data_IF_915947679541
#
_entry.id   IF_915947679541
#
_cell.length_a   1.000
_cell.length_b   1.000
_cell.length_c   1.000
_cell.angle_alpha   90.00
_cell.angle_beta   90.00
_cell.angle_gamma   90.00
#
_symmetry.space_group_name_H-M   'P 1'
#
loop_
_entity.id
_entity.type
_entity.pdbx_description
1 polymer ?
#
# COMPACT_ATOMS: atom_id res chain seq x y z
N UNK A 1 -6.86 -1.30 23.30
CA UNK A 1 -5.69 -0.90 22.17
C UNK A 1 -6.74 0.00 22.11
N UNK A 2 -6.36 1.54 22.19
CA UNK A 2 -6.73 2.87 22.02
C UNK A 2 -6.71 2.93 20.19
N UNK A 3 -7.76 2.81 19.24
CA UNK A 3 -7.40 3.43 17.66
C UNK A 3 -7.92 4.32 17.74
N UNK A 4 -6.81 4.83 16.65
CA UNK A 4 -7.04 6.35 16.65
C UNK A 4 -7.33 6.77 15.12
N UNK A 5 -8.27 7.78 14.65
CA UNK A 5 -8.25 8.18 13.12
C UNK A 5 -7.93 9.04 12.83
N UNK A 6 -6.70 9.56 12.08
CA UNK A 6 -6.61 10.72 11.83
C UNK A 6 -6.82 11.04 9.94
N UNK A 7 -7.32 12.10 9.81
CA UNK A 7 -7.57 12.56 8.41
C UNK A 7 -7.15 13.77 8.56
N UNK A 8 -6.53 13.46 6.69
CA UNK A 8 -5.65 14.74 6.12
C UNK A 8 -6.36 14.85 5.11
N UNK A 9 -6.30 16.05 4.85
CA UNK A 9 -6.88 16.74 3.57
C UNK A 9 -5.63 18.22 3.07
N UNK A 10 -4.72 17.47 2.09
CA UNK A 10 -3.85 18.28 1.37
C UNK A 10 -4.31 18.54 -0.03
N UNK A 11 -4.00 20.30 -0.32
CA UNK A 11 -4.46 20.68 -1.54
C UNK A 11 -2.92 20.03 -2.39
N UNK A 12 -3.34 19.98 -3.74
CA UNK A 12 -2.27 19.15 -4.87
C UNK A 12 -0.98 20.70 -5.02
N UNK A 13 -1.87 21.85 -5.05
CA UNK A 13 -0.75 23.00 -5.19
C UNK A 13 -0.06 23.74 -3.66
N UNK A 14 -0.59 23.02 -2.72
CA UNK A 14 -0.36 22.80 -1.24
C UNK A 14 -0.53 24.36 -0.27
N UNK A 15 -1.80 24.87 -1.36
CA UNK A 15 -2.51 26.36 -0.73
C UNK A 15 -2.88 25.82 0.61
N UNK A 16 -3.83 24.99 1.11
CA UNK A 16 -3.87 24.60 2.20
C UNK A 16 -3.78 22.63 2.78
N UNK A 17 -3.65 22.99 4.22
CA UNK A 17 -3.53 21.07 4.73
C UNK A 17 -4.72 21.41 5.66
N UNK A 18 -5.50 20.36 6.35
CA UNK A 18 -6.44 20.39 6.97
C UNK A 18 -6.33 19.14 7.47
N UNK A 19 -6.51 19.12 9.29
CA UNK A 19 -6.25 17.56 9.86
C UNK A 19 -7.55 18.07 10.77
N UNK A 20 -8.45 16.41 10.86
CA UNK A 20 -9.28 16.13 11.13
C UNK A 20 -8.75 14.55 12.23
N UNK A 21 -8.69 15.01 13.38
CA UNK A 21 -8.63 13.54 14.59
C UNK A 21 -9.79 13.31 15.15
N UNK A 22 -10.43 12.06 14.71
CA UNK A 22 -11.35 11.12 15.25
C UNK A 22 -10.77 10.00 15.90
N UNK A 23 -10.91 10.19 17.57
CA UNK A 23 -10.28 9.40 18.39
C UNK A 23 -11.39 8.06 18.50
N UNK A 24 -11.21 7.46 18.00
CA UNK A 24 -12.24 5.99 18.34
C UNK A 24 -11.86 5.52 20.07
N UNK A 25 -12.37 5.96 20.85
CA UNK A 25 -12.30 5.98 22.47
C UNK A 25 -12.70 3.93 22.39
N UNK A 26 -12.32 3.09 23.26
CA UNK A 26 -12.84 1.96 23.60
C UNK A 26 -13.76 1.75 24.35
N UNK A 27 -14.54 2.64 24.99
CA UNK A 27 -15.71 2.67 26.22
C UNK A 27 -16.88 1.73 25.30
N UNK A 28 -17.64 1.19 26.26
CA UNK A 28 -18.52 1.03 25.67
C UNK A 28 -19.73 1.67 24.86
N UNK A 29 -19.33 1.06 23.29
CA UNK A 29 -20.48 2.08 22.46
C UNK A 29 -20.42 3.64 21.71
N UNK A 30 -19.66 4.38 22.69
CA UNK A 30 -19.44 5.70 22.04
C UNK A 30 -17.99 5.54 21.15
N UNK A 31 -18.39 6.24 20.01
CA UNK A 31 -17.34 6.93 19.62
C UNK A 31 -16.45 5.99 18.19
N UNK A 32 -17.14 4.11 18.21
CA UNK A 32 -16.72 3.38 17.20
C UNK A 32 -17.63 4.00 15.69
N UNK A 33 -18.89 4.34 16.23
CA UNK A 33 -19.72 4.21 14.54
C UNK A 33 -20.20 6.00 14.89
N UNK A 34 -19.83 6.86 14.20
CA UNK A 34 -20.01 8.38 13.91
C UNK A 34 -20.29 9.28 12.30
N UNK A 35 -20.40 10.47 12.70
CA UNK A 35 -19.66 11.11 11.37
C UNK A 35 -19.41 12.51 12.13
N UNK A 36 -18.49 12.82 11.32
CA UNK A 36 -17.48 14.34 11.86
C UNK A 36 -17.57 15.38 10.17
N UNK A 37 -18.41 16.70 10.26
CA UNK A 37 -18.22 17.78 9.32
C UNK A 37 -17.18 18.38 9.68
N UNK A 38 -16.57 19.32 8.48
CA UNK A 38 -15.47 20.10 8.55
C UNK A 38 -15.77 20.83 7.18
N UNK A 39 -15.09 22.09 7.23
CA UNK A 39 -14.83 22.59 5.99
C UNK A 39 -13.51 22.57 5.36
N UNK A 40 -13.24 22.15 3.78
CA UNK A 40 -11.85 22.33 3.18
C UNK A 40 -11.81 23.29 2.30
N UNK A 41 -11.55 24.62 2.15
CA UNK A 41 -11.23 25.13 0.66
C UNK A 41 -12.88 25.62 0.54
N UNK A 42 -13.33 25.91 1.37
CA UNK A 42 -14.51 26.40 1.53
C UNK A 42 -15.78 25.29 0.87
N UNK A 43 -15.61 24.56 0.76
CA UNK A 43 -16.59 23.16 0.57
C UNK A 43 -16.55 22.21 1.82
N UNK A 44 -17.88 21.81 2.14
CA UNK A 44 -18.33 21.01 3.23
C UNK A 44 -18.11 19.76 3.14
N UNK A 45 -17.11 19.16 3.89
CA UNK A 45 -16.35 17.58 3.81
C UNK A 45 -17.09 16.98 5.28
N UNK A 46 -17.74 15.69 4.66
CA UNK A 46 -18.51 14.69 5.65
C UNK A 46 -17.76 13.77 5.91
N UNK A 47 -17.41 13.33 7.04
CA UNK A 47 -16.46 11.83 7.40
C UNK A 47 -17.71 11.02 8.30
N UNK A 48 -17.91 9.79 7.76
CA UNK A 48 -19.13 8.80 8.25
C UNK A 48 -18.11 7.48 8.48
N UNK A 49 -18.44 7.15 9.70
CA UNK A 49 -17.46 5.47 9.85
C UNK A 49 -18.42 4.40 10.95
N UNK A 50 -18.27 3.63 10.81
CA UNK A 50 -18.54 2.24 11.79
C UNK A 50 -17.78 1.24 11.64
N UNK A 51 -17.12 0.98 12.81
CA UNK A 51 -16.12 0.44 13.43
C UNK A 51 -16.21 -0.59 14.51
N UNK A 52 -17.60 -0.73 14.82
CA UNK A 52 -18.09 -1.40 16.13
C UNK A 52 -18.12 -3.14 15.28
N UNK A 53 -18.04 -3.35 14.65
CA UNK A 53 -17.86 -4.64 14.03
C UNK A 53 -16.25 -4.74 13.49
N UNK A 54 -15.52 -4.21 13.12
CA UNK A 54 -14.52 -4.09 13.21
C UNK A 54 -13.50 -5.24 13.70
N UNK A 55 -13.08 -6.09 12.70
CA UNK A 55 -12.32 -7.47 12.77
C UNK A 55 -10.93 -7.44 12.53
N UNK A 56 -9.99 -7.10 13.25
CA UNK A 56 -8.80 -7.06 13.19
C UNK A 56 -8.04 -8.34 12.94
N UNK A 57 -6.62 -8.89 12.21
CA UNK A 57 -6.26 -10.04 12.29
C UNK A 57 -4.79 -10.01 12.34
N UNK A 58 -4.42 -11.02 13.16
CA UNK A 58 -3.05 -10.93 14.18
C UNK A 58 -2.99 -9.87 14.76
N UNK A 59 -1.77 -9.50 14.56
CA UNK A 59 -1.22 -7.96 15.12
C UNK A 59 -1.26 -6.73 13.61
N UNK A 60 -2.49 -6.99 13.13
CA UNK A 60 -2.69 -5.58 11.76
C UNK A 60 -2.81 -4.53 12.19
N UNK A 61 -2.10 -3.61 11.59
CA UNK A 61 -2.42 -1.70 12.46
C UNK A 61 -3.69 -2.06 11.96
N UNK A 62 -4.62 -2.15 10.47
CA UNK A 62 -5.61 -1.69 10.18
C UNK A 62 -6.77 -3.19 10.65
N UNK A 63 -7.70 -2.93 10.49
CA UNK A 63 -9.02 -3.64 10.03
C UNK A 63 -9.70 -4.59 8.89
N UNK A 64 -8.94 -5.75 9.20
CA UNK A 64 -9.61 -6.61 7.69
C UNK A 64 -10.86 -6.96 7.37
N UNK A 65 -11.64 -7.17 7.89
CA UNK A 65 -13.26 -6.80 7.81
C UNK A 65 -14.28 -5.88 8.33
N UNK A 66 -15.59 -5.94 8.24
CA UNK A 66 -16.71 -5.86 9.45
C UNK A 66 -16.57 -4.18 9.54
N UNK A 67 -16.22 -3.32 8.77
CA UNK A 67 -16.14 -2.05 8.81
C UNK A 67 -16.07 -1.00 7.28
N UNK A 68 -16.53 0.26 8.00
CA UNK A 68 -16.04 1.34 7.10
C UNK A 68 -16.56 2.48 7.13
N UNK A 69 -15.43 3.30 6.35
CA UNK A 69 -15.33 4.77 6.60
C UNK A 69 -15.36 5.46 5.68
N UNK A 70 -16.18 5.94 5.23
CA UNK A 70 -16.42 6.93 3.85
C UNK A 70 -16.50 8.43 4.08
N UNK A 71 -15.89 9.60 2.99
CA UNK A 71 -16.01 10.63 3.14
C UNK A 71 -16.86 11.12 1.92
N UNK A 72 -17.57 12.12 1.95
CA UNK A 72 -18.87 12.51 1.33
C UNK A 72 -18.04 14.28 1.07
N UNK A 73 -18.45 14.97 -0.14
CA UNK A 73 -18.59 15.84 -0.75
C UNK A 73 -19.44 16.41 -1.62
N UNK A 74 -20.27 17.47 -1.80
CA UNK A 74 -20.96 17.72 -2.92
C UNK A 74 -22.04 16.90 -3.09
N UNK A 75 -22.85 16.30 -1.81
CA UNK A 75 -23.71 15.06 -1.94
C UNK A 75 -22.99 13.56 -2.69
N UNK A 76 -21.72 13.34 -2.58
CA UNK A 76 -20.92 11.92 -3.32
C UNK A 76 -20.24 11.84 -2.25
N UNK A 77 -19.97 10.56 -2.40
CA UNK A 77 -19.26 9.63 -1.85
C UNK A 77 -18.12 9.43 -2.63
N UNK A 78 -17.11 10.35 -2.24
CA UNK A 78 -15.55 10.35 -2.62
C UNK A 78 -14.63 9.41 -2.67
N UNK A 79 -14.30 8.93 -1.28
CA UNK A 79 -14.00 8.17 -0.65
C UNK A 79 -14.61 6.82 0.15
N UNK A 80 -14.56 5.37 0.00
CA UNK A 80 -14.79 3.86 0.88
C UNK A 80 -14.38 3.31 1.21
N UNK A 81 -13.71 3.24 2.12
CA UNK A 81 -12.73 2.17 3.19
C UNK A 81 -13.25 1.03 3.55
N UNK A 82 -13.10 -0.01 3.43
CA UNK A 82 -14.30 -1.20 4.02
C UNK A 82 -15.25 -1.80 2.92
N UNK A 83 -15.36 -2.96 4.36
CA UNK A 83 -16.04 -4.46 2.78
C UNK A 83 -17.78 -4.09 3.50
N UNK A 84 -18.29 -3.03 4.30
CA UNK A 84 -19.45 -2.75 4.61
C UNK A 84 -19.88 -1.36 3.56
N UNK A 85 -19.82 -1.69 2.57
CA UNK A 85 -20.17 -0.66 1.01
C UNK A 85 -22.15 -0.76 1.70
N UNK A 86 -22.29 -1.33 1.43
CA UNK A 86 -24.17 -1.59 1.43
C UNK A 86 -24.58 -0.59 2.52
N UNK A 87 -23.98 -1.10 3.43
CA UNK A 87 -24.48 -0.31 4.62
C UNK A 87 -23.89 1.16 4.84
N UNK A 88 -22.86 1.49 4.59
CA UNK A 88 -22.72 2.93 3.99
C UNK A 88 -23.43 4.00 3.42
N UNK A 89 -23.66 3.08 2.22
CA UNK A 89 -24.27 3.57 0.92
C UNK A 89 -26.15 4.09 1.74
N UNK A 90 -26.42 2.48 2.27
CA UNK A 90 -27.99 2.72 2.73
C UNK A 90 -27.97 4.19 4.05
N UNK A 91 -26.98 4.19 4.49
CA UNK A 91 -26.70 5.45 5.85
C UNK A 91 -26.90 6.59 5.17
N UNK A 92 -25.85 6.65 4.09
CA UNK A 92 -25.51 8.01 3.82
C UNK A 92 -26.60 8.53 2.64
N UNK A 93 -27.49 7.49 1.91
CA UNK A 93 -28.24 7.99 0.91
C UNK A 93 -27.84 8.77 0.18
N UNK A 94 -26.28 8.84 -0.38
CA UNK A 94 -25.58 9.26 -1.20
C UNK A 94 -25.09 8.53 -2.40
N UNK A 95 -25.17 9.17 -3.22
CA UNK A 95 -24.02 8.19 -4.84
C UNK A 95 -23.24 8.26 -4.55
N UNK A 96 -22.07 7.15 -5.51
CA UNK A 96 -21.02 7.84 -5.52
C UNK A 96 -20.20 8.38 -6.12
N UNK A 97 -19.28 9.01 -6.35
CA UNK A 97 -19.04 10.04 -7.26
C UNK A 97 -18.18 9.21 -8.58
N UNK A 98 -18.42 10.29 -9.64
CA UNK A 98 -18.17 9.70 -10.86
C UNK A 98 -16.76 8.98 -11.00
N UNK A 99 -15.44 9.78 -10.30
CA UNK A 99 -13.98 9.86 -10.13
C UNK A 99 -13.94 8.76 -8.98
N UNK A 100 -13.45 8.43 -8.82
CA UNK A 100 -12.99 6.92 -8.02
C UNK A 100 -11.39 7.39 -7.56
N UNK A 101 -11.68 7.10 -6.60
CA UNK A 101 -10.79 7.72 -4.95
C UNK A 101 -9.30 6.63 -5.58
N UNK A 102 -8.17 7.13 -5.67
CA UNK A 102 -7.00 5.99 -6.24
C UNK A 102 -6.31 6.00 -4.92
N UNK A 103 -5.51 4.90 -4.32
CA UNK A 103 -4.68 4.90 -3.22
C UNK A 103 -2.97 4.91 -4.13
N UNK A 104 -2.73 5.85 -3.69
CA UNK A 104 -1.22 6.46 -4.48
C UNK A 104 -0.39 5.69 -3.12
N UNK A 105 0.15 5.69 -1.77
CA UNK A 105 0.43 5.06 -1.19
C UNK A 105 0.13 4.68 0.20
N UNK A 106 0.57 3.14 0.95
CA UNK A 106 0.04 2.51 1.85
C UNK A 106 1.34 2.64 2.50
N UNK A 107 1.25 3.72 3.83
CA UNK A 107 2.13 3.38 4.73
C UNK A 107 1.85 2.75 6.26
N UNK A 108 2.44 1.54 6.22
CA UNK A 108 1.98 0.50 7.87
C UNK A 108 3.33 0.34 8.82
N UNK A 109 3.14 0.29 9.85
CA UNK A 109 3.73 0.23 10.61
C UNK A 109 3.84 -1.38 11.64
N UNK A 110 4.43 -2.52 11.30
CA UNK A 110 3.85 -3.78 11.85
C UNK A 110 4.77 -3.84 12.90
N UNK A 111 4.16 -4.87 14.17
CA UNK A 111 5.14 -5.25 15.25
C UNK A 111 4.92 -6.74 15.60
N UNK A 112 6.00 -7.61 15.72
CA UNK A 112 6.41 -8.68 15.53
C UNK A 112 7.73 -9.26 16.00
N UNK A 113 8.05 -10.45 17.01
CA UNK A 113 9.43 -10.80 16.90
C UNK A 113 10.21 -11.28 15.66
N UNK A 114 9.45 -12.11 14.88
CA UNK A 114 10.35 -12.68 13.81
C UNK A 114 9.58 -12.33 12.25
N UNK A 115 8.01 -12.41 12.39
CA UNK A 115 7.38 -12.65 11.12
C UNK A 115 6.61 -11.72 10.96
N UNK A 116 6.80 -10.28 10.07
CA UNK A 116 5.31 -9.70 9.82
C UNK A 116 4.86 -9.61 8.55
N UNK A 117 3.21 -9.91 8.85
CA UNK A 117 2.27 -9.41 7.93
C UNK A 117 1.85 -8.92 7.47
N UNK A 118 1.73 -8.06 5.91
CA UNK A 118 0.73 -7.01 5.74
C UNK A 118 0.18 -7.11 4.36
N UNK A 119 -1.24 -6.65 3.47
CA UNK A 119 -1.62 -7.18 2.19
C UNK A 119 -0.97 -5.67 1.59
N UNK A 120 -1.11 -6.05 0.49
CA UNK A 120 -0.63 -5.04 -0.33
C UNK A 120 -1.49 -5.34 -1.83
N UNK A 121 -2.17 -4.13 -2.95
CA UNK A 121 -2.62 -4.48 -4.43
C UNK A 121 -1.43 -4.28 -4.98
N UNK A 122 -1.09 -5.06 -5.86
CA UNK A 122 0.08 -4.14 -6.92
C UNK A 122 -0.87 -4.26 -8.67
N UNK A 123 -1.76 -5.07 -8.90
CA UNK A 123 -2.65 -4.90 -9.55
C UNK A 123 -4.50 -4.21 -9.28
N UNK A 124 -4.62 -3.05 -9.58
CA UNK A 124 -6.18 -2.96 -9.43
C UNK A 124 -7.20 -3.65 -9.94
N UNK A 125 -7.16 -4.67 -10.50
CA UNK A 125 -7.98 -5.67 -10.70
C UNK A 125 -8.42 -6.50 -10.35
N UNK A 126 -7.25 -7.25 -9.23
CA UNK A 126 -6.90 -8.02 -8.44
C UNK A 126 -7.08 -8.21 -7.16
N UNK A 127 -7.40 -8.72 -6.25
CA UNK A 127 -7.08 -9.15 -5.05
C UNK A 127 -5.45 -8.28 -4.41
N UNK A 128 -6.11 -8.14 -3.40
CA UNK A 128 -4.79 -7.71 -2.32
C UNK A 128 -3.89 -8.97 -2.08
N UNK A 129 -2.75 -9.06 -2.08
CA UNK A 129 -1.95 -9.79 -1.97
C UNK A 129 -1.43 -10.27 -0.26
N UNK A 130 -1.31 -11.42 -0.01
CA UNK A 130 -0.73 -11.89 1.47
C UNK A 130 0.77 -11.42 1.17
N UNK A 131 1.43 -10.57 2.15
CA UNK A 131 2.60 -10.34 2.29
C UNK A 131 3.21 -10.90 3.44
N UNK A 132 4.26 -11.36 3.64
CA UNK A 132 5.23 -11.84 4.90
C UNK A 132 6.25 -11.49 4.55
N UNK A 133 7.09 -10.89 5.39
CA UNK A 133 8.60 -10.46 5.68
C UNK A 133 9.22 -11.64 6.79
N UNK A 134 9.64 -12.58 6.67
CA UNK A 134 10.24 -13.19 8.45
C UNK A 134 11.87 -13.13 8.49
N UNK A 135 12.78 -13.16 9.13
CA UNK A 135 13.83 -13.11 9.87
C UNK A 135 14.31 -14.38 11.05
N UNK A 136 15.86 -14.70 10.40
CA UNK A 136 16.13 -15.14 11.73
C UNK A 136 17.50 -14.63 11.53
N UNK A 137 17.78 -13.60 12.57
CA UNK A 137 19.05 -13.22 13.36
C UNK A 137 19.21 -12.94 14.57
N UNK A 138 18.68 -14.13 14.89
CA UNK A 138 19.11 -14.75 16.71
C UNK A 138 19.35 -16.12 16.40
N UNK A 139 20.54 -16.04 17.22
CA UNK A 139 21.93 -17.35 17.21
C UNK A 139 22.45 -17.54 16.69
N UNK A 140 23.16 -19.15 16.43
CA UNK A 140 24.37 -18.96 16.08
C UNK A 140 24.48 -19.26 14.37
N UNK A 141 23.36 -18.43 13.86
CA UNK A 141 23.54 -18.94 12.50
C UNK A 141 23.92 -17.50 11.85
N UNK A 142 24.19 -17.40 10.25
CA UNK A 142 24.41 -16.09 9.83
C UNK A 142 22.63 -15.81 9.53
N UNK A 143 22.74 -14.05 10.19
CA UNK A 143 21.52 -13.84 9.79
C UNK A 143 21.11 -13.60 8.32
N UNK A 144 19.45 -13.95 8.49
CA UNK A 144 18.97 -14.45 6.56
C UNK A 144 17.49 -13.43 6.97
N UNK A 145 16.44 -12.98 6.05
CA UNK A 145 15.74 -12.96 5.75
C UNK A 145 14.99 -13.39 4.33
N UNK A 146 13.73 -13.29 4.48
CA UNK A 146 12.83 -14.03 2.99
C UNK A 146 11.69 -12.97 3.35
N UNK A 147 11.29 -12.60 2.22
CA UNK A 147 9.34 -12.30 1.65
C UNK A 147 9.04 -13.19 1.06
N UNK A 148 7.97 -13.67 1.47
CA UNK A 148 6.76 -14.24 0.60
C UNK A 148 5.48 -13.13 0.09
N UNK A 149 5.02 -14.19 -1.01
CA UNK A 149 4.02 -13.14 -1.44
C UNK A 149 2.49 -14.31 -1.60
N UNK A 150 1.94 -14.33 -1.15
CA UNK A 150 0.43 -15.57 -1.44
C UNK A 150 1.11 -16.61 -0.70
N UNK A 151 1.98 -16.89 0.15
CA UNK A 151 3.06 -17.88 0.73
C UNK A 151 3.85 -18.04 -0.64
N UNK A 152 4.31 -17.58 -1.43
CA UNK A 152 5.51 -17.98 -2.53
C UNK A 152 6.39 -17.47 -1.64
N UNK A 153 7.39 -17.55 -1.53
CA UNK A 153 8.71 -17.16 -1.28
C UNK A 153 9.22 -16.63 -2.39
N UNK A 154 9.55 -15.22 -2.61
CA UNK A 154 10.26 -14.75 -4.00
C UNK A 154 11.67 -14.06 -3.48
N UNK A 155 11.98 -13.47 -2.33
CA UNK A 155 12.89 -13.08 -2.10
C UNK A 155 13.59 -13.76 -1.19
N UNK A 156 14.61 -14.50 -0.42
CA UNK A 156 15.67 -14.70 0.22
C UNK A 156 16.79 -14.33 0.14
N UNK A 157 17.07 -13.34 1.34
CA UNK A 157 18.31 -13.20 1.55
C UNK A 157 19.14 -13.46 2.49
N UNK A 158 20.73 -14.36 2.11
CA UNK A 158 21.23 -15.09 3.01
C UNK A 158 22.42 -14.31 3.30
N UNK A 159 23.08 -13.93 4.98
CA UNK A 159 24.33 -12.92 4.69
C UNK A 159 24.02 -11.75 5.06
N UNK A 160 23.11 -11.22 5.34
CA UNK A 160 22.09 -10.11 5.81
C UNK A 160 22.71 -8.99 6.26
N UNK A 161 23.82 -9.29 6.89
CA UNK A 161 24.87 -9.30 7.41
C UNK A 161 25.56 -8.00 6.23
N UNK A 162 25.76 -8.44 5.35
CA UNK A 162 26.26 -8.15 3.83
C UNK A 162 25.52 -7.50 2.42
N UNK A 163 24.05 -7.77 3.05
CA UNK A 163 23.50 -7.54 2.20
C UNK A 163 22.30 -7.00 2.77
N UNK A 164 22.62 -5.78 4.37
CA UNK A 164 21.24 -5.42 5.12
C UNK A 164 20.49 -4.55 4.12
N UNK A 165 21.02 -3.75 2.93
CA UNK A 165 20.22 -2.81 1.99
C UNK A 165 20.54 -3.27 0.98
N UNK A 166 19.41 -3.17 0.02
CA UNK A 166 18.87 -4.03 -0.90
C UNK A 166 17.85 -3.65 -2.00
N UNK A 167 17.53 -4.22 -3.54
CA UNK A 167 16.32 -4.75 -3.76
C UNK A 167 16.86 -5.87 -5.16
N UNK A 168 15.22 -6.12 -5.44
CA UNK A 168 15.07 -7.03 -6.24
C UNK A 168 13.62 -6.75 -6.89
N UNK A 169 13.45 -7.17 -8.27
CA UNK A 169 12.21 -7.39 -9.08
C UNK A 169 11.79 -8.44 -9.19
N UNK A 170 10.64 -8.67 -8.59
CA UNK A 170 10.05 -10.34 -8.77
C UNK A 170 8.69 -10.66 -9.55
N UNK A 171 8.34 -11.19 -9.80
CA UNK A 171 6.98 -11.53 -10.72
C UNK A 171 5.69 -11.86 -9.27
N UNK A 172 4.85 -11.18 -9.61
CA UNK A 172 4.08 -11.70 -8.83
C UNK A 172 2.67 -11.42 -9.87
N UNK A 173 1.95 -13.08 -9.86
CA UNK A 173 0.59 -12.82 -11.04
C UNK A 173 0.91 -12.31 -12.32
N UNK A 174 2.03 -12.43 -12.62
CA UNK A 174 2.69 -11.63 -14.39
C UNK A 174 2.74 -10.44 -14.18
N UNK A 175 2.76 -9.78 -13.01
CA UNK A 175 2.98 -8.21 -12.67
C UNK A 175 4.76 -8.07 -12.22
N UNK A 176 5.08 -7.40 -13.01
CA UNK A 176 6.63 -6.55 -12.07
C UNK A 176 6.22 -6.17 -10.70
N UNK A 177 7.40 -6.93 -9.79
CA UNK A 177 6.89 -5.87 -8.32
C UNK A 177 8.57 -5.62 -8.07
N UNK A 178 9.01 -4.28 -7.66
CA UNK A 178 9.75 -4.18 -7.62
C UNK A 178 9.81 -4.27 -5.87
N UNK A 179 10.83 -5.04 -5.14
CA UNK A 179 11.10 -4.77 -3.55
C UNK A 179 12.38 -3.89 -3.31
N UNK A 180 12.24 -3.25 -2.13
CA UNK A 180 13.50 -3.05 -1.70
C UNK A 180 13.45 -3.30 0.15
N UNK A 181 14.58 -2.90 0.44
CA UNK A 181 14.71 -3.66 1.68
C UNK A 181 15.67 -2.50 2.54
N UNK A 182 15.99 -1.65 3.55
CA UNK A 182 16.61 -1.21 4.28
C UNK A 182 16.55 -2.26 6.21
N UNK A 183 17.09 -2.94 6.20
CA UNK A 183 16.91 -3.92 7.91
C UNK A 183 18.52 -3.29 8.17
N UNK A 184 19.16 -2.55 8.49
CA UNK A 184 20.35 -1.93 9.07
C UNK A 184 19.74 -1.84 10.71
N UNK A 185 18.63 -1.60 11.28
CA UNK A 185 18.26 -1.29 12.25
C UNK A 185 18.16 -2.62 13.24
N UNK A 186 17.74 -3.56 12.51
CA UNK A 186 17.62 -4.74 12.75
C UNK A 186 18.91 -5.67 13.11
N UNK A 187 19.90 -4.89 12.74
CA UNK A 187 21.41 -5.93 12.81
C UNK A 187 21.83 -5.37 14.06
N UNK A 188 22.29 -3.63 13.23
CA UNK A 188 22.95 -3.11 13.89
C UNK A 188 22.81 -2.00 14.90
N UNK A 189 21.75 -1.59 15.45
CA UNK A 189 20.61 -0.86 16.63
C UNK A 189 20.45 -1.33 17.36
N UNK A 190 20.31 -1.11 18.45
CA UNK A 190 19.95 -1.61 19.89
C UNK A 190 18.49 -2.57 19.73
N UNK A 191 18.30 -3.81 20.38
CA UNK A 191 17.50 -4.46 20.07
C UNK A 191 16.20 -3.59 20.42
N UNK A 192 15.24 -3.98 19.51
CA UNK A 192 13.38 -2.58 19.47
C UNK A 192 13.66 -1.31 19.31
N UNK A 193 14.91 -0.80 18.76
CA UNK A 193 15.45 0.98 18.47
C UNK A 193 14.76 1.23 17.04
N UNK A 194 14.79 0.39 15.82
CA UNK A 194 14.38 1.11 15.06
C UNK A 194 13.99 -0.13 14.01
N UNK A 195 13.31 -0.30 12.74
CA UNK A 195 12.51 -0.75 12.08
C UNK A 195 13.15 -1.29 11.00
N UNK A 196 12.65 -2.33 10.56
CA UNK A 196 13.33 -2.99 8.86
C UNK A 196 12.83 -2.75 7.79
N UNK A 197 12.93 -1.38 7.40
CA UNK A 197 12.03 -0.97 5.44
C UNK A 197 11.76 -2.01 5.03
N UNK A 198 11.00 -1.45 4.15
CA UNK A 198 10.81 -2.61 3.04
C UNK A 198 9.55 -1.31 2.08
N UNK A 199 9.78 -1.27 0.86
CA UNK A 199 9.52 -0.39 -0.09
C UNK A 199 8.85 -1.25 -1.46
N UNK A 200 7.31 -1.74 -1.33
CA UNK A 200 6.80 -2.54 -2.64
C UNK A 200 6.43 -1.32 -3.86
N UNK A 201 6.85 -1.75 -4.97
CA UNK A 201 5.80 -1.02 -5.89
C UNK A 201 5.76 -1.49 -7.25
N UNK A 202 4.34 -1.46 -7.28
CA UNK A 202 3.89 -2.31 -8.83
C UNK A 202 4.98 -1.62 -9.60
N UNK A 203 5.78 -2.44 -10.82
CA UNK A 203 6.79 -2.02 -12.02
C UNK A 203 5.29 -1.86 -13.05
N UNK A 204 5.47 -1.27 -14.56
CA UNK A 204 5.19 -1.17 -15.28
C UNK A 204 5.04 -2.87 -16.08
N UNK A 205 3.78 -2.83 -15.92
CA UNK A 205 3.52 -4.03 -17.37
C UNK A 205 3.84 -3.50 -19.01
N UNK A 206 5.19 -4.39 -19.18
CA UNK A 206 5.39 -4.71 -20.78
C UNK A 206 4.59 -5.01 -20.95
N UNK A 207 3.50 -4.44 -22.25
CA UNK A 207 2.61 -4.24 -22.89
C UNK A 207 3.40 -5.45 -24.08
N UNK A 208 3.04 -6.84 -24.05
CA UNK A 208 3.44 -7.56 -24.88
C UNK A 208 2.85 -7.27 -26.35
N UNK A 209 3.71 -6.34 -27.15
CA UNK A 209 2.91 -6.17 -28.46
C UNK A 209 2.28 -7.39 -29.21
N UNK A 210 1.18 -7.61 -29.37
CA UNK A 210 0.90 -8.59 -30.06
C UNK A 210 1.78 -8.72 -30.74
N UNK A 211 2.12 -9.93 -31.67
CA UNK A 211 3.16 -10.27 -32.76
C UNK A 211 1.86 -10.01 -34.02
N UNK A 212 1.90 -9.13 -34.54
CA UNK A 212 1.51 -8.67 -36.05
C UNK A 212 2.14 -9.75 -37.02
N UNK A 213 1.66 -10.27 -37.58
CA UNK A 213 2.24 -11.35 -38.55
C UNK A 213 2.72 -10.53 -39.71
N UNK A 214 4.32 -11.14 -39.49
CA UNK A 214 5.16 -10.37 -40.84
C UNK A 214 4.49 -11.07 -42.31
N UNK A 215 3.74 -10.37 -43.58
CA UNK A 215 3.86 -10.64 -44.31
C UNK A 215 5.31 -9.93 -45.28
N UNK A 216 5.60 -10.70 -45.67
CA UNK A 216 7.35 -10.76 -46.59
C UNK A 216 6.89 -9.85 -47.66
N UNK A 217 7.90 -8.75 -47.41
CA UNK A 217 8.40 -7.84 -48.85
C UNK A 217 9.63 -7.28 -48.27
N UNK A 218 10.85 -7.78 -48.80
CA UNK A 218 12.39 -7.01 -48.72
C UNK A 218 12.73 -5.79 -49.86
N UNK A 219 13.52 -5.01 -49.21
CA UNK A 219 14.41 -4.50 -49.46
C UNK A 219 15.88 -3.87 -49.12
N UNK A 220 16.88 -4.38 -49.40
CA UNK A 220 18.24 -4.70 -48.64
C UNK A 220 18.76 -2.80 -48.02
N UNK A 221 19.40 -2.15 -46.95
CA UNK A 221 20.54 -1.39 -47.12
C UNK A 221 20.55 -0.95 -45.68
N UNK A 222 21.85 -1.20 -45.42
CA UNK A 222 22.65 -0.61 -43.57
C UNK A 222 22.56 0.59 -43.84
N UNK A 223 22.26 1.00 -42.76
CA UNK A 223 23.15 2.13 -41.52
C UNK A 223 22.52 2.63 -40.36
N UNK A 224 23.56 2.33 -39.32
CA UNK A 224 22.85 2.04 -37.77
C UNK A 224 22.38 3.44 -37.28
N UNK A 225 21.16 3.78 -36.75
CA UNK A 225 20.91 4.30 -35.69
C UNK A 225 19.97 3.59 -34.47
N UNK A 226 21.02 3.65 -33.82
CA UNK A 226 20.30 3.17 -31.80
C UNK A 226 20.08 4.61 -31.79
N UNK A 227 18.70 4.74 -31.73
CA UNK A 227 17.80 5.49 -31.32
C UNK A 227 17.40 5.01 -29.91
N UNK A 228 18.33 5.78 -29.02
CA UNK A 228 18.54 6.11 -27.52
C UNK A 228 16.87 6.81 -27.19
N UNK A 229 16.18 5.65 -27.01
CA UNK A 229 14.50 6.29 -25.88
C UNK A 229 14.74 6.96 -24.76
N UNK A 230 15.30 8.08 -25.47
CA UNK A 230 14.53 9.06 -24.18
C UNK A 230 13.12 9.37 -24.06
N UNK A 231 12.79 8.86 -22.70
CA UNK A 231 11.64 8.44 -21.72
C UNK A 231 11.20 10.07 -21.90
N UNK A 232 9.89 10.34 -23.02
CA UNK A 232 9.49 11.64 -22.79
C UNK A 232 8.91 11.76 -21.61
N UNK A 233 8.86 12.44 -20.72
CA UNK A 233 7.69 13.23 -19.95
C UNK A 233 6.49 13.35 -19.82
N UNK A 234 6.40 12.71 -20.70
CA UNK A 234 4.31 13.03 -20.44
C UNK A 234 4.12 11.79 -21.05
N UNK A 235 3.80 10.79 -20.69
CA UNK A 235 2.84 9.18 -20.52
C UNK A 235 2.15 9.69 -19.29
N UNK A 236 0.95 9.14 -19.60
CA UNK A 236 0.01 8.81 -18.45
C UNK A 236 0.66 8.24 -17.54
N UNK A 237 1.55 7.92 -16.51
CA UNK A 237 2.07 6.67 -15.67
C UNK A 237 0.76 6.11 -14.91
N UNK A 238 0.47 5.06 -15.12
CA UNK A 238 -0.41 4.08 -14.16
C UNK A 238 -0.22 4.50 -12.58
N UNK A 239 -1.07 5.07 -12.06
CA UNK A 239 -0.69 5.29 -11.12
C UNK A 239 -0.36 4.13 -9.61
N UNK A 240 1.10 4.31 -10.18
CA UNK A 240 1.29 2.83 -9.36
C UNK A 240 1.58 3.06 -7.94
N UNK A 241 0.46 2.38 -6.80
CA UNK A 241 0.45 2.21 -5.88
C UNK A 241 1.53 1.94 -4.90
N UNK A 242 2.10 2.60 -3.95
CA UNK A 242 3.13 2.22 -3.64
C UNK A 242 2.76 1.85 -1.75
N UNK A 243 3.48 0.82 -1.93
CA UNK A 243 3.71 0.14 -0.08
C UNK A 243 4.64 0.63 0.65
N UNK A 244 4.73 0.88 1.48
CA UNK A 244 6.27 1.05 2.62
C UNK A 244 5.89 0.71 3.82
N UNK A 245 6.56 -0.42 4.27
CA UNK A 245 6.51 -1.33 5.33
C UNK A 245 7.38 -0.83 6.40
N UNK A 246 7.14 -0.35 7.44
CA UNK A 246 7.96 -0.45 8.93
C UNK A 246 7.84 -1.82 9.81
N UNK A 247 8.78 -2.82 9.96
CA UNK A 247 8.76 -3.89 10.30
C UNK A 247 9.42 -3.58 11.85
N UNK A 248 8.59 -3.59 12.95
CA UNK A 248 9.68 -3.25 14.47
C UNK A 248 9.61 -4.61 14.91
N UNK A 249 10.64 -5.07 15.12
CA UNK A 249 11.17 -6.39 16.19
C UNK A 249 10.69 -5.59 18.14
N UNK A 250 9.64 -7.06 18.32
CA UNK A 250 9.80 -7.06 19.36
C UNK A 250 10.59 -7.63 20.35
N UNK A 251 11.27 -7.17 21.32
CA UNK A 251 11.75 -8.25 22.54
C UNK A 251 11.29 -9.00 22.48
#
# INVERSE_FOLDING_TARGET
MNHTLNLKVDSTRGDFSYTCKIQVKPWYFWNKKGYKSFEVDGHQVEVYWDLRSARFVGSSPEPGSDYYLAMVSDEEVVLLLGDQKKKAYKRMKMRPSIVEALLLVKRESVFAKKSFATKARFDEKRKENDIVVESSTFGNKEPEMWISIDGIVLIHVKNLQWNFRGNQTVMVNKQPVQVFWDVHDWLFSVPGSGPGLFIFKAGPVEVESEKEERVNEGCDSDNGSCASGYYSTLSYAPSESCLVLYAYKLE
#
